data_IF_045556122204
#
_entry.id   IF_045556122204
#
_cell.length_a   1.000
_cell.length_b   1.000
_cell.length_c   1.000
_cell.angle_alpha   90.00
_cell.angle_beta   90.00
_cell.angle_gamma   90.00
#
_symmetry.space_group_name_H-M   'P 1'
#
loop_
_entity.id
_entity.type
_entity.pdbx_description
1 polymer ?
#
# COMPACT_ATOMS: atom_id res chain seq x y z
N UNK A 1 4.34 31.01 -10.13
CA UNK A 1 3.79 29.48 -10.74
C UNK A 1 3.79 28.67 -11.67
N UNK A 2 5.58 28.92 -12.01
CA UNK A 2 6.35 27.70 -12.48
C UNK A 2 6.69 26.83 -11.67
N UNK A 3 6.74 26.52 -10.36
CA UNK A 3 7.65 25.50 -9.56
C UNK A 3 6.86 24.90 -9.32
N UNK A 4 5.37 24.39 -9.21
CA UNK A 4 4.06 23.59 -8.37
C UNK A 4 4.01 22.80 -10.06
N UNK A 5 4.23 23.36 -11.28
CA UNK A 5 3.75 22.48 -12.30
C UNK A 5 5.27 21.05 -12.86
N UNK A 6 6.30 22.26 -12.53
CA UNK A 6 7.70 21.31 -12.27
C UNK A 6 7.77 20.06 -11.10
N UNK A 7 7.28 20.13 -10.35
CA UNK A 7 7.55 19.30 -9.07
C UNK A 7 6.32 18.38 -9.21
N UNK A 8 5.36 19.06 -9.90
CA UNK A 8 4.27 17.80 -9.73
C UNK A 8 4.55 16.66 -11.35
N UNK A 9 5.14 17.04 -12.17
CA UNK A 9 6.01 16.32 -13.36
C UNK A 9 6.87 15.57 -13.00
N UNK A 10 8.17 15.96 -11.84
CA UNK A 10 9.33 15.36 -11.26
C UNK A 10 8.80 13.90 -10.50
N UNK A 11 7.84 14.27 -9.58
CA UNK A 11 6.57 13.72 -8.97
C UNK A 11 6.05 12.28 -9.52
N UNK A 12 5.59 12.42 -10.74
CA UNK A 12 5.07 11.71 -12.03
C UNK A 12 6.18 10.65 -12.36
N UNK A 13 7.26 11.39 -12.92
CA UNK A 13 8.15 10.92 -13.33
C UNK A 13 9.13 9.78 -12.01
N UNK A 14 9.25 10.22 -11.06
CA UNK A 14 10.13 9.19 -10.25
C UNK A 14 8.83 8.41 -9.69
N UNK A 15 7.87 8.54 -9.59
CA UNK A 15 6.72 7.42 -9.44
C UNK A 15 7.17 6.21 -10.67
N UNK A 16 6.60 6.46 -11.94
CA UNK A 16 6.65 5.70 -12.83
C UNK A 16 8.15 5.21 -12.76
N UNK A 17 9.59 5.71 -12.46
CA UNK A 17 10.53 5.17 -12.36
C UNK A 17 10.65 4.17 -11.37
N UNK A 18 10.12 4.50 -10.67
CA UNK A 18 10.14 3.29 -9.09
C UNK A 18 9.16 2.09 -9.11
N UNK A 19 8.06 2.28 -10.23
CA UNK A 19 7.01 1.62 -10.23
C UNK A 19 7.98 0.01 -11.28
N UNK A 20 8.61 1.08 -12.38
CA UNK A 20 9.68 -0.04 -13.37
C UNK A 20 11.00 -1.34 -12.33
N UNK A 21 11.18 -0.55 -11.45
CA UNK A 21 12.27 -1.05 -10.57
C UNK A 21 11.48 -1.87 -9.24
N UNK A 22 10.46 -1.87 -9.01
CA UNK A 22 9.28 -2.59 -8.42
C UNK A 22 9.06 -3.78 -9.37
N UNK A 23 8.77 -3.44 -10.47
CA UNK A 23 8.17 -4.47 -11.26
C UNK A 23 9.25 -5.66 -11.69
N UNK A 24 10.60 -5.10 -11.69
CA UNK A 24 11.49 -5.89 -12.14
C UNK A 24 12.04 -6.50 -10.80
N UNK A 25 11.82 -6.59 -9.82
CA UNK A 25 12.19 -7.26 -8.33
C UNK A 25 11.24 -6.50 -7.57
N UNK A 26 9.79 -7.42 -7.28
CA UNK A 26 9.35 -7.17 -6.42
C UNK A 26 9.11 -7.03 -5.04
N UNK A 27 10.64 -8.15 -4.66
CA UNK A 27 10.86 -7.84 -2.95
C UNK A 27 12.01 -7.18 -2.91
N UNK A 28 11.81 -6.26 -3.47
CA UNK A 28 13.47 -5.41 -3.47
C UNK A 28 12.42 -4.56 -2.19
N UNK A 29 12.92 -4.42 -0.56
CA UNK A 29 12.30 -3.29 0.09
C UNK A 29 12.73 -2.02 -0.12
N UNK A 30 13.93 -1.91 -1.04
CA UNK A 30 14.11 0.14 -0.98
C UNK A 30 13.44 0.53 -2.05
N UNK A 31 13.18 -0.18 -3.00
CA UNK A 31 11.89 0.64 -3.78
C UNK A 31 10.38 0.57 -3.56
N UNK A 32 10.23 -0.32 -2.55
CA UNK A 32 8.78 0.32 -1.92
C UNK A 32 8.91 1.07 -1.12
N UNK A 33 10.18 1.23 0.06
CA UNK A 33 10.55 2.30 0.80
C UNK A 33 10.13 3.76 0.39
N UNK A 34 11.22 3.65 -0.85
CA UNK A 34 11.37 5.16 -1.48
C UNK A 34 10.02 5.33 -2.13
N UNK A 35 8.80 4.29 -2.83
CA UNK A 35 7.12 4.52 -3.22
C UNK A 35 6.85 5.09 -1.69
N UNK A 36 6.56 4.87 -0.93
CA UNK A 36 5.91 5.30 0.68
C UNK A 36 7.02 6.35 0.42
N UNK A 37 7.60 6.52 0.42
CA UNK A 37 8.43 8.24 0.92
C UNK A 37 7.65 9.30 -0.23
N UNK A 38 7.62 8.81 -1.37
CA UNK A 38 7.48 9.91 -2.15
C UNK A 38 5.57 9.96 -2.09
N UNK A 39 5.18 9.50 -1.84
CA UNK A 39 3.66 9.62 -1.09
C UNK A 39 3.91 10.60 -0.29
N UNK A 40 4.61 10.93 0.91
CA UNK A 40 4.71 11.91 1.86
C UNK A 40 4.63 14.00 0.67
N UNK A 41 4.81 13.53 -0.12
CA UNK A 41 4.80 14.62 -1.28
C UNK A 41 3.24 14.79 -2.14
N UNK A 42 2.35 13.73 -1.71
CA UNK A 42 1.24 13.77 -2.30
C UNK A 42 0.18 13.01 -1.65
N UNK A 43 -0.92 12.34 -2.32
CA UNK A 43 -1.75 11.47 -1.74
C UNK A 43 -2.07 10.11 -2.17
N UNK A 44 -2.59 9.36 -1.57
CA UNK A 44 -2.64 7.85 -2.61
C UNK A 44 -4.13 7.97 -3.22
N UNK A 45 -5.25 8.92 -2.80
CA UNK A 45 -6.00 9.40 -3.96
C UNK A 45 -6.06 9.99 -5.12
N UNK A 46 -4.64 10.51 -5.31
CA UNK A 46 -4.51 11.40 -6.37
C UNK A 46 -3.45 10.44 -7.59
N UNK A 47 -3.09 9.19 -7.31
CA UNK A 47 -2.15 8.23 -7.71
C UNK A 47 -2.89 6.99 -7.23
N UNK A 48 -4.46 7.17 -7.95
CA UNK A 48 -5.13 5.30 -7.74
C UNK A 48 -4.52 4.46 -8.27
N UNK A 49 -3.75 4.12 -9.32
CA UNK A 49 -2.69 3.36 -10.36
C UNK A 49 -1.65 2.63 -8.80
N UNK A 50 -1.08 3.45 -8.33
CA UNK A 50 0.03 2.62 -7.34
C UNK A 50 -0.74 1.63 -6.39
N UNK A 51 -1.68 2.23 -6.40
CA UNK A 51 -2.71 0.83 -4.97
C UNK A 51 -3.04 -0.10 -6.33
N UNK A 52 -3.66 0.05 -7.54
CA UNK A 52 -3.80 -0.71 -8.49
C UNK A 52 -2.54 -1.74 -8.93
N UNK A 53 -1.51 -1.10 -9.08
CA UNK A 53 -0.11 -1.95 -8.90
C UNK A 53 0.15 -2.30 -8.07
N UNK A 54 -0.21 -1.91 -6.35
CA UNK A 54 0.42 -2.80 -5.48
C UNK A 54 -0.74 -3.98 -5.06
N UNK A 55 -2.05 -4.00 -5.63
CA UNK A 55 -3.02 -4.85 -5.58
C UNK A 55 -2.10 -5.57 -6.57
N UNK A 56 -1.70 -5.83 -7.73
CA UNK A 56 -1.66 -6.46 -8.71
C UNK A 56 0.42 -7.36 -8.72
N UNK A 57 0.90 -6.79 -7.56
CA UNK A 57 1.87 -7.14 -7.13
C UNK A 57 1.64 -8.08 -5.85
N UNK A 58 -0.11 -8.07 -5.73
CA UNK A 58 -0.48 -9.06 -4.21
C UNK A 58 -0.90 -10.04 -4.99
N UNK A 59 -1.30 -10.41 -6.35
CA UNK A 59 -2.40 -11.15 -6.78
C UNK A 59 -1.52 -12.63 -6.99
N UNK A 60 -1.96 -13.58 -6.82
CA UNK A 60 -1.21 -14.78 -6.94
C UNK A 60 -1.66 -14.99 -8.31
N UNK A 61 -0.37 -15.95 -8.81
CA UNK A 61 0.25 -16.16 -10.05
C UNK A 61 -1.33 -16.23 -11.02
N UNK A 62 -1.53 -16.02 -11.90
CA UNK A 62 -2.57 -16.43 -12.87
C UNK A 62 -4.24 -16.11 -12.32
N UNK A 63 -3.84 -15.18 -11.27
CA UNK A 63 -5.54 -14.56 -10.90
C UNK A 63 -5.69 -13.28 -11.44
N UNK A 64 -6.98 -13.05 -11.56
CA UNK A 64 -7.20 -11.58 -11.74
C UNK A 64 -8.22 -11.14 -10.74
N UNK A 65 -8.33 -11.59 -9.58
CA UNK A 65 -8.87 -11.21 -8.53
C UNK A 65 -8.44 -11.57 -7.05
N UNK A 66 -8.30 -9.97 -6.17
CA UNK A 66 -7.49 -10.09 -5.25
C UNK A 66 -7.88 -10.66 -4.04
N UNK A 67 -7.04 -11.81 -3.81
CA UNK A 67 -7.59 -13.12 -2.65
C UNK A 67 -6.15 -12.99 -1.75
N UNK A 68 -6.62 -11.54 -0.93
CA UNK A 68 -5.14 -11.41 0.02
C UNK A 68 -5.15 -12.95 0.47
N UNK A 69 -6.13 -13.39 1.32
CA UNK A 69 -5.55 -14.75 2.03
C UNK A 69 -4.67 -15.75 1.19
N UNK A 70 -5.18 -15.78 -0.13
CA UNK A 70 -3.84 -16.75 -0.76
C UNK A 70 -2.26 -15.85 -1.49
N UNK A 71 -2.58 -14.26 -1.38
CA UNK A 71 -1.47 -13.60 -2.05
C UNK A 71 -0.42 -14.14 -1.94
N UNK A 72 0.32 -13.56 -2.75
CA UNK A 72 2.25 -13.84 -3.32
C UNK A 72 2.80 -13.43 -2.02
N UNK A 73 3.23 -14.41 -1.14
CA UNK A 73 4.62 -13.88 -0.02
C UNK A 73 5.41 -12.74 -0.79
N UNK A 74 5.16 -11.56 -0.83
CA UNK A 74 5.81 -10.12 -0.70
C UNK A 74 5.40 -9.31 0.36
N UNK A 75 5.68 -9.55 1.36
CA UNK A 75 5.49 -8.83 2.03
C UNK A 75 5.13 -7.20 2.29
N UNK A 76 6.40 -6.59 1.68
CA UNK A 76 6.36 -5.73 1.29
C UNK A 76 5.30 -5.14 0.36
N UNK A 77 4.56 -5.48 -0.54
CA UNK A 77 3.53 -4.80 -1.13
C UNK A 77 1.98 -4.86 -0.15
N UNK A 78 2.02 -6.11 0.39
CA UNK A 78 1.37 -6.43 1.28
C UNK A 78 1.46 -5.26 2.35
N UNK A 79 2.27 -4.86 3.14
CA UNK A 79 2.86 -3.20 3.95
C UNK A 79 2.09 -2.31 3.27
N UNK A 80 2.99 -1.95 1.85
CA UNK A 80 2.02 -1.22 1.23
C UNK A 80 1.01 -0.82 1.15
N UNK A 81 0.31 -2.07 0.58
CA UNK A 81 -1.13 -1.67 0.42
C UNK A 81 -2.14 -1.55 1.59
N UNK A 82 -1.29 -2.32 3.03
CA UNK A 82 -2.16 -1.70 4.09
C UNK A 82 -2.44 -0.50 4.29
N UNK A 83 -0.84 0.42 4.14
CA UNK A 83 -0.60 2.06 4.85
C UNK A 83 -1.61 2.63 3.80
N UNK A 84 -1.35 2.39 2.74
CA UNK A 84 -2.20 3.28 1.42
C UNK A 84 -4.14 2.84 1.43
N UNK A 85 -4.63 2.03 2.40
CA UNK A 85 -5.56 1.60 2.96
C UNK A 85 -6.07 2.27 3.96
N UNK A 86 -5.01 2.92 4.90
CA UNK A 86 -5.23 3.06 6.25
C UNK A 86 -5.35 4.79 6.14
N UNK A 87 -4.25 5.18 4.91
CA UNK A 87 -4.38 6.70 4.68
C UNK A 87 -5.31 6.99 4.04
N UNK A 88 -6.46 5.97 3.19
CA UNK A 88 -7.34 6.36 2.86
C UNK A 88 -8.62 6.62 3.57
N UNK A 89 -8.40 6.04 4.29
CA UNK A 89 -9.38 5.52 5.51
C UNK A 89 -9.59 6.83 6.43
N UNK A 90 -8.10 7.39 6.80
CA UNK A 90 -7.84 8.63 7.25
C UNK A 90 -8.02 9.99 6.84
N UNK A 91 -7.99 9.79 5.26
CA UNK A 91 -8.46 11.06 4.58
C UNK A 91 -9.95 11.40 4.27
N UNK A 92 -10.93 10.29 5.06
CA UNK A 92 -12.03 9.83 4.44
C UNK A 92 -12.84 9.83 2.62
N UNK A 93 -11.35 9.59 2.18
CA UNK A 93 -11.55 8.88 0.85
C UNK A 93 -11.54 7.63 0.24
N UNK A 94 -11.97 6.74 1.39
CA UNK A 94 -11.91 5.21 1.78
C UNK A 94 -12.94 5.01 0.80
N UNK A 95 -11.97 4.17 -0.42
CA UNK A 95 -12.90 3.04 -0.96
C UNK A 95 -13.98 2.30 -0.49
N UNK A 96 -14.88 1.43 -0.62
CA UNK A 96 -16.17 0.79 -0.23
C UNK A 96 -15.50 -0.07 0.84
N UNK A 97 -14.08 -0.98 0.30
CA UNK A 97 -13.22 -2.01 1.33
C UNK A 97 -12.30 -1.47 1.38
N UNK A 98 -12.19 -0.23 1.76
CA UNK A 98 -10.54 0.08 2.65
C UNK A 98 -9.99 -0.71 3.67
N UNK A 99 -11.33 -0.74 4.72
CA UNK A 99 -10.92 -1.35 5.93
C UNK A 99 -10.54 -2.70 5.97
N UNK A 100 -11.72 -3.56 4.93
CA UNK A 100 -11.37 -4.96 4.81
C UNK A 100 -9.67 -5.09 3.97
N UNK A 101 -9.58 -4.17 3.20
CA UNK A 101 -8.32 -4.72 2.67
C UNK A 101 -7.08 -4.65 3.37
N UNK A 102 -7.13 -3.10 4.36
CA UNK A 102 -5.73 -3.19 4.71
C UNK A 102 -5.94 -4.48 6.18
N UNK A 103 -7.42 -4.75 6.82
CA UNK A 103 -7.18 -5.74 7.89
C UNK A 103 -6.65 -6.82 6.98
N UNK A 104 -7.30 -7.22 6.17
CA UNK A 104 -6.79 -8.65 5.40
C UNK A 104 -5.08 -8.71 4.88
N UNK A 105 -4.82 -7.41 4.95
CA UNK A 105 -3.15 -7.13 4.57
C UNK A 105 -2.07 -7.37 5.78
N UNK A 106 -2.53 -6.85 6.89
CA UNK A 106 -2.42 -7.14 8.17
C UNK A 106 -2.50 -8.55 8.89
N UNK A 107 -3.43 -9.16 8.51
CA UNK A 107 -3.95 -10.29 8.88
C UNK A 107 -2.11 -11.65 8.00
N UNK A 108 -2.53 -11.32 6.64
CA UNK A 108 -1.63 -11.89 5.79
C UNK A 108 -0.17 -11.79 6.61
N UNK A 109 0.02 -10.57 7.04
CA UNK A 109 1.45 -9.80 7.63
C UNK A 109 2.06 -10.38 8.64
N UNK A 110 1.33 -10.97 9.48
CA UNK A 110 1.09 -11.77 10.67
C UNK A 110 1.81 -12.82 10.38
N UNK A 111 1.34 -13.81 9.62
CA UNK A 111 1.62 -15.31 9.34
C UNK A 111 2.93 -15.30 8.47
N UNK A 112 3.10 -13.97 7.27
CA UNK A 112 4.03 -14.18 6.30
C UNK A 112 5.20 -13.36 6.93
N UNK A 113 5.44 -12.48 7.57
CA UNK A 113 6.33 -11.60 8.31
C UNK A 113 6.83 -11.82 9.58
N UNK A 114 7.23 -13.03 10.18
CA UNK A 114 7.07 -13.28 11.31
C UNK A 114 8.43 -12.33 12.53
N UNK A 115 9.00 -11.86 11.89
CA UNK A 115 9.90 -11.02 12.71
C UNK A 115 9.16 -9.88 13.14
N UNK A 116 8.46 -9.26 12.06
CA UNK A 116 7.85 -7.90 12.17
C UNK A 116 6.43 -8.53 12.72
N UNK A 117 5.94 -9.36 13.59
CA UNK A 117 4.43 -9.93 14.10
C UNK A 117 3.55 -8.86 14.94
N UNK A 118 4.38 -8.46 15.81
CA UNK A 118 4.46 -7.67 17.06
C UNK A 118 3.97 -6.24 16.24
N UNK A 119 4.32 -5.74 15.23
CA UNK A 119 4.53 -4.72 14.62
C UNK A 119 3.20 -4.59 13.78
N UNK A 120 2.97 -5.72 13.03
CA UNK A 120 1.36 -6.21 12.49
C UNK A 120 0.66 -6.39 13.45
N UNK A 121 0.27 -6.81 14.64
CA UNK A 121 -0.47 -6.88 15.50
C UNK A 121 -0.68 -5.31 16.36
N UNK A 122 0.26 -5.03 16.39
CA UNK A 122 0.11 -3.20 16.95
C UNK A 122 -1.13 -2.83 15.77
N UNK A 123 -0.47 -2.71 14.56
CA UNK A 123 -0.79 -1.76 13.44
C UNK A 123 -2.95 -2.25 13.21
N UNK A 124 -2.66 -3.74 13.05
CA UNK A 124 -3.77 -4.45 13.11
C UNK A 124 -4.81 -4.18 14.32
N UNK A 125 -4.97 -3.85 15.67
CA UNK A 125 -5.60 -2.92 16.64
C UNK A 125 -5.31 -1.65 16.33
N UNK A 126 -4.67 -0.87 15.61
CA UNK A 126 -4.66 0.77 15.58
C UNK A 126 -5.93 0.23 15.08
N UNK A 127 -5.97 -0.02 13.76
CA UNK A 127 -6.86 -0.06 12.99
C UNK A 127 -8.03 -0.69 12.98
N UNK A 128 -8.37 -1.24 14.27
CA UNK A 128 -9.60 -1.62 14.34
C UNK A 128 -10.36 -0.51 15.22
N UNK A 129 -9.14 -0.33 16.14
CA UNK A 129 -9.64 1.43 17.25
C UNK A 129 -9.95 2.29 16.40
N UNK A 130 -9.72 2.57 15.48
CA UNK A 130 -9.72 3.70 14.27
C UNK A 130 -11.44 3.54 13.64
N UNK A 131 -11.79 2.11 13.18
CA UNK A 131 -13.39 2.30 12.57
C UNK A 131 -14.08 2.32 14.28
N UNK A 132 -13.79 1.82 15.45
CA UNK A 132 -14.96 1.90 16.49
C UNK A 132 -15.33 3.49 16.72
N UNK A 133 -14.58 4.31 16.55
CA UNK A 133 -14.32 5.76 17.43
C UNK A 133 -15.32 6.77 16.02
N UNK A 134 -15.65 5.91 14.77
CA UNK A 134 -16.79 6.62 13.84
C UNK A 134 -17.85 6.64 13.66
N UNK A 135 -18.46 5.41 14.99
CA UNK A 135 -19.86 4.87 14.77
C UNK A 135 -20.49 5.94 15.66
#
# INVERSE_FOLDING_TARGET
>A
MSDNFENAKVLDDEIKFTLTYIKAAVNNASSWSYLSGLMDFSTYAEHPEIIDFAKECCLPAGTKELDISKSAETPQALAFLAEANVALIDEKKAVANSLQIARACYERLIAVDPIRRRLWNHKLLELLNLNAGSL
#
